data_IF_954769731101
#
_entry.id   IF_954769731101
#
_cell.length_a   1.000
_cell.length_b   1.000
_cell.length_c   1.000
_cell.angle_alpha   90.00
_cell.angle_beta   90.00
_cell.angle_gamma   90.00
#
_symmetry.space_group_name_H-M   'P 1'
#
loop_
_entity.id
_entity.type
_entity.pdbx_description
1 polymer ?
#
# COMPACT_ATOMS: atom_id res chain seq x y z
N UNK A 1 0.91 -17.04 -2.72
CA UNK A 1 -0.26 -16.68 -1.73
C UNK A 1 -1.43 -16.37 -3.00
N UNK A 2 -2.70 -17.60 -2.69
CA UNK A 2 -3.61 -17.74 -3.67
C UNK A 2 -4.68 -17.40 -3.45
N UNK A 3 -5.69 -16.44 -4.49
CA UNK A 3 -6.83 -15.83 -4.19
C UNK A 3 -7.75 -16.76 -4.60
N UNK A 4 -8.95 -16.82 -3.46
CA UNK A 4 -10.37 -17.75 -4.16
C UNK A 4 -11.32 -16.60 -5.42
N UNK A 5 -11.77 -16.99 -5.43
CA UNK A 5 -13.03 -16.25 -7.03
C UNK A 5 -13.54 -15.06 -6.07
N UNK A 6 -13.77 -15.28 -5.02
CA UNK A 6 -14.80 -14.02 -4.10
C UNK A 6 -13.21 -13.03 -3.77
N UNK A 7 -12.42 -13.77 -3.73
CA UNK A 7 -11.17 -12.87 -2.66
C UNK A 7 -10.79 -11.64 -4.43
N UNK A 8 -10.27 -12.43 -5.59
CA UNK A 8 -10.20 -12.16 -6.81
C UNK A 8 -11.14 -10.92 -7.03
N UNK A 9 -12.21 -11.08 -7.08
CA UNK A 9 -13.85 -9.92 -7.31
C UNK A 9 -13.37 -8.88 -5.95
N UNK A 10 -12.95 -8.97 -5.00
CA UNK A 10 -13.17 -8.15 -4.00
C UNK A 10 -11.55 -6.75 -4.40
N UNK A 11 -10.87 -7.82 -5.14
CA UNK A 11 -9.63 -6.47 -5.47
C UNK A 11 -9.85 -6.05 -6.61
N UNK A 12 -10.44 -6.66 -7.52
CA UNK A 12 -11.12 -5.89 -8.80
C UNK A 12 -11.84 -4.95 -8.82
N UNK A 13 -12.79 -5.40 -7.90
CA UNK A 13 -13.96 -4.19 -7.25
C UNK A 13 -13.13 -2.60 -6.62
N UNK A 14 -12.47 -2.98 -6.11
CA UNK A 14 -11.29 -2.14 -5.22
C UNK A 14 -10.10 -1.55 -5.28
N UNK A 15 -9.62 -1.95 -7.25
CA UNK A 15 -8.31 -1.66 -7.53
C UNK A 15 -8.38 0.55 -7.29
N UNK A 16 -9.50 1.04 -7.61
CA UNK A 16 -9.41 2.43 -7.16
C UNK A 16 -9.04 2.63 -5.78
N UNK A 17 -8.89 2.14 -5.01
CA UNK A 17 -8.32 2.53 -3.84
C UNK A 17 -7.17 2.61 -3.95
N UNK A 18 -5.86 1.67 -4.93
CA UNK A 18 -4.41 2.07 -4.65
C UNK A 18 -4.33 3.58 -5.50
N UNK A 19 -4.86 4.14 -6.62
CA UNK A 19 -5.06 4.97 -6.48
C UNK A 19 -5.46 6.11 -6.30
N UNK A 20 -6.60 5.60 -4.88
CA UNK A 20 -6.43 6.81 -4.45
C UNK A 20 -5.90 7.48 -2.70
N UNK A 21 -4.88 5.85 -2.67
CA UNK A 21 -3.97 6.04 -1.66
C UNK A 21 -2.70 7.03 -2.02
N UNK A 22 -2.33 6.50 -3.54
CA UNK A 22 -1.73 7.25 -3.98
C UNK A 22 -1.01 8.19 -3.94
N UNK A 23 -2.48 8.95 -4.32
CA UNK A 23 -3.18 10.04 -4.70
C UNK A 23 -3.31 11.08 -3.53
N UNK A 24 -3.53 10.27 -2.32
CA UNK A 24 -3.98 11.06 -1.05
C UNK A 24 -2.25 11.48 -0.26
N UNK A 25 -2.17 9.84 -0.32
CA UNK A 25 -0.39 10.28 0.51
C UNK A 25 0.77 10.24 -0.22
N UNK A 26 1.27 10.45 -1.03
CA UNK A 26 2.09 10.19 -2.36
C UNK A 26 2.15 11.56 -2.82
N UNK A 27 2.60 12.62 -2.30
CA UNK A 27 2.94 13.98 -3.45
C UNK A 27 3.61 13.78 -4.22
N UNK A 28 3.76 14.13 -5.17
CA UNK A 28 4.50 14.25 -6.63
C UNK A 28 4.91 13.05 -6.60
N UNK A 29 4.15 12.39 -7.56
CA UNK A 29 4.71 10.58 -7.78
C UNK A 29 5.37 10.59 -8.84
N UNK A 30 6.45 10.00 -9.00
CA UNK A 30 7.50 9.47 -10.28
C UNK A 30 8.78 11.18 -10.11
N UNK A 31 8.65 12.13 -9.22
CA UNK A 31 9.23 13.13 -8.81
C UNK A 31 10.30 12.79 -7.71
N UNK A 32 11.34 12.77 -8.10
CA UNK A 32 12.53 12.56 -6.92
C UNK A 32 11.85 11.33 -5.82
N UNK A 33 11.34 10.39 -6.89
CA UNK A 33 11.01 9.21 -6.25
C UNK A 33 11.77 7.73 -7.22
N UNK A 34 12.19 6.77 -6.56
CA UNK A 34 12.94 5.73 -7.56
C UNK A 34 12.01 5.55 -8.27
N UNK A 35 10.26 5.06 -7.70
CA UNK A 35 9.64 4.38 -8.20
C UNK A 35 8.26 5.62 -9.22
N UNK A 36 7.71 5.28 -10.31
CA UNK A 36 7.05 6.14 -11.31
C UNK A 36 5.60 5.61 -10.32
N UNK A 37 4.57 6.64 -10.51
CA UNK A 37 3.10 6.01 -10.59
C UNK A 37 2.55 4.58 -10.55
N UNK A 38 3.23 4.13 -11.99
CA UNK A 38 3.13 3.01 -12.19
C UNK A 38 3.12 1.81 -11.76
N UNK A 39 4.72 2.05 -10.97
CA UNK A 39 5.42 1.34 -10.08
C UNK A 39 4.40 1.18 -8.82
N UNK A 40 4.16 2.60 -8.43
CA UNK A 40 3.39 2.52 -6.49
C UNK A 40 2.48 1.88 -7.00
N UNK A 41 1.54 2.14 -8.28
CA UNK A 41 0.45 1.32 -8.44
C UNK A 41 0.97 -0.46 -8.30
N UNK A 42 1.43 -1.12 -8.82
CA UNK A 42 1.83 -2.14 -8.65
C UNK A 42 2.18 -2.82 -7.09
N UNK A 43 2.95 -1.86 -6.66
CA UNK A 43 3.28 -2.00 -5.27
C UNK A 43 1.94 -2.29 -4.10
N UNK A 44 1.22 -1.01 -4.70
CA UNK A 44 -0.38 -0.72 -3.81
C UNK A 44 -1.07 -2.28 -3.96
N UNK A 45 -0.75 -2.57 -5.27
CA UNK A 45 -2.06 -4.26 -5.76
C UNK A 45 -1.41 -5.36 -4.66
N UNK A 46 -0.12 -5.15 -4.62
CA UNK A 46 0.17 -6.35 -3.59
C UNK A 46 -0.30 -6.15 -2.11
N UNK A 47 -0.46 -4.86 -1.46
CA UNK A 47 -1.30 -4.78 -0.53
C UNK A 47 -2.78 -4.97 -0.43
N UNK A 48 -3.61 -4.34 -1.73
CA UNK A 48 -4.45 -4.86 -1.83
C UNK A 48 -4.77 -6.10 -1.98
N UNK A 49 -4.26 -7.17 -2.36
CA UNK A 49 -4.44 -8.63 -2.96
C UNK A 49 -3.79 -9.38 -1.47
N UNK A 50 -3.33 -8.91 -0.25
CA UNK A 50 -3.05 -9.13 0.69
C UNK A 50 -4.29 -9.21 2.03
N UNK A 51 -5.33 -7.57 1.85
CA UNK A 51 -6.06 -7.24 2.40
C UNK A 51 -7.46 -8.50 1.99
N UNK A 52 -7.02 -8.56 0.87
CA UNK A 52 -8.30 -9.55 0.32
C UNK A 52 -7.99 -10.64 1.10
N UNK A 53 -6.87 -11.43 1.01
CA UNK A 53 -6.69 -12.47 1.35
C UNK A 53 -6.50 -12.97 3.11
N UNK A 54 -6.63 -11.68 3.70
CA UNK A 54 -7.14 -11.60 5.00
C UNK A 54 -7.69 -11.13 5.50
N UNK A 55 -9.27 -10.63 4.69
CA UNK A 55 -9.82 -9.91 5.07
C UNK A 55 -10.68 -11.26 6.27
N UNK A 56 -11.30 -10.70 7.42
CA UNK A 56 -11.71 -10.98 8.06
C UNK A 56 -13.50 -10.71 8.49
N UNK A 57 -13.82 -9.56 7.32
CA UNK A 57 -15.44 -9.51 7.24
C UNK A 57 -15.66 -7.77 7.86
N UNK A 58 -14.66 -6.62 8.67
CA UNK A 58 -14.35 -5.85 9.11
C UNK A 58 -14.99 -4.80 7.52
N UNK A 59 -14.89 -3.70 8.17
CA UNK A 59 -14.87 -2.66 6.81
C UNK A 59 -13.75 -2.98 5.69
N UNK A 60 -13.90 -2.82 4.97
CA UNK A 60 -12.63 -3.74 3.81
C UNK A 60 -11.94 -2.70 3.13
N UNK A 61 -12.50 -1.56 2.77
CA UNK A 61 -12.26 -0.46 2.24
C UNK A 61 -10.89 0.36 3.04
N UNK A 62 -11.52 0.26 4.49
CA UNK A 62 -10.32 0.60 5.42
C UNK A 62 -9.11 -0.28 6.04
N UNK A 63 -9.34 -1.05 5.79
CA UNK A 63 -8.50 -2.31 6.18
C UNK A 63 -7.21 -2.17 4.95
N UNK A 64 -7.79 -2.77 3.74
CA UNK A 64 -7.28 -2.36 1.98
C UNK A 64 -6.43 -1.07 2.39
N UNK A 65 -6.77 0.07 2.42
CA UNK A 65 -6.47 1.03 2.41
C UNK A 65 -4.85 0.94 3.18
N UNK A 66 -4.97 0.49 4.48
CA UNK A 66 -3.90 0.72 5.24
C UNK A 66 -2.62 0.02 4.95
N UNK A 67 -3.15 -1.64 4.49
CA UNK A 67 -2.49 -2.45 3.84
C UNK A 67 -1.92 -2.22 2.46
N UNK A 68 -2.76 -1.16 1.70
CA UNK A 68 -2.26 -0.49 0.23
C UNK A 68 -1.14 0.33 0.73
N UNK A 69 -0.62 1.35 1.77
CA UNK A 69 0.22 2.40 1.87
C UNK A 69 1.06 1.86 2.95
N UNK A 70 0.85 0.49 3.72
CA UNK A 70 1.94 -0.07 4.38
C UNK A 70 2.92 -0.81 3.23
N UNK A 71 2.50 -1.23 2.14
CA UNK A 71 3.05 -2.27 1.19
C UNK A 71 4.18 -0.54 0.82
N UNK A 72 3.20 0.34 -0.02
CA UNK A 72 4.13 1.37 -0.83
C UNK A 72 5.13 1.72 0.30
N UNK A 73 4.98 1.99 1.48
CA UNK A 73 5.81 2.83 2.39
C UNK A 73 7.26 1.76 2.49
N UNK A 74 6.73 0.43 2.92
CA UNK A 74 7.78 -0.57 3.04
C UNK A 74 8.64 -0.67 1.60
N UNK A 75 8.31 -0.49 0.32
CA UNK A 75 8.87 -0.40 -0.95
C UNK A 75 9.80 0.51 -1.03
N UNK A 76 9.17 1.53 -0.92
CA UNK A 76 10.22 3.09 -0.68
C UNK A 76 11.17 2.71 0.27
N UNK A 77 10.96 2.59 1.06
CA UNK A 77 12.06 2.71 2.72
C UNK A 77 12.91 1.52 1.99
N UNK A 78 12.92 0.60 1.92
CA UNK A 78 13.50 -0.65 1.38
C UNK A 78 14.73 0.20 0.05
N UNK A 79 14.01 0.41 -1.16
CA UNK A 79 14.38 1.19 -2.29
C UNK A 79 15.63 2.52 -1.88
N UNK A 80 14.99 3.28 -1.09
CA UNK A 80 15.94 4.40 -0.42
C UNK A 80 15.41 5.04 0.93
N UNK A 81 16.12 4.54 1.91
CA UNK A 81 16.47 4.65 2.95
C UNK A 81 16.48 6.21 3.49
N UNK A 82 17.61 6.65 2.66
CA UNK A 82 17.68 8.13 2.95
C UNK A 82 16.87 9.10 2.11
N UNK A 83 16.03 8.75 1.36
CA UNK A 83 14.76 9.31 0.88
C UNK A 83 14.03 9.71 1.88
N UNK A 84 13.66 8.12 2.02
CA UNK A 84 12.86 7.93 3.03
C UNK A 84 12.59 8.67 4.59
N UNK A 85 13.72 8.92 5.20
CA UNK A 85 14.65 9.96 6.38
C UNK A 85 14.02 11.01 5.78
N UNK A 86 14.72 11.63 4.72
CA UNK A 86 14.46 13.14 4.29
C UNK A 86 12.70 13.43 4.09
N UNK A 87 12.11 12.64 3.40
CA UNK A 87 10.69 12.98 3.21
C UNK A 87 9.47 12.03 4.30
N UNK A 88 9.67 12.55 5.66
CA UNK A 88 9.47 11.31 6.48
C UNK A 88 8.11 10.90 5.92
N UNK A 89 8.91 9.76 5.88
CA UNK A 89 7.88 8.86 5.02
C UNK A 89 7.74 7.78 6.86
N UNK A 90 6.61 7.58 7.76
CA UNK A 90 6.23 6.95 8.73
C UNK A 90 5.36 6.41 8.41
N UNK A 91 5.41 4.81 7.94
CA UNK A 91 4.29 4.21 7.95
C UNK A 91 3.36 3.99 9.11
N UNK A 92 2.22 3.95 8.96
CA UNK A 92 1.93 4.16 10.61
C UNK A 92 2.11 2.49 11.09
N UNK A 93 1.59 1.78 10.05
CA UNK A 93 2.08 -0.09 10.91
C UNK A 93 3.53 -0.28 11.20
N UNK A 94 4.54 0.77 10.53
CA UNK A 94 5.83 0.20 10.97
C UNK A 94 5.94 0.82 12.72
N UNK A 95 4.91 1.61 12.72
CA UNK A 95 5.34 2.46 14.03
C UNK A 95 4.63 1.39 15.23
N UNK A 96 3.67 0.45 14.77
CA UNK A 96 2.81 -0.29 15.70
C UNK A 96 3.40 -1.56 15.63
N UNK A 97 4.35 -2.03 14.50
CA UNK A 97 5.00 -3.16 14.58
C UNK A 97 6.32 -2.78 16.04
N UNK A 98 6.96 -1.64 15.62
CA UNK A 98 8.04 -1.34 16.51
C UNK A 98 7.86 -1.54 18.22
N UNK A 99 6.59 -1.18 18.58
CA UNK A 99 5.56 -1.50 19.75
C UNK A 99 5.66 -3.08 20.30
N UNK A 100 5.92 -3.25 19.03
CA UNK A 100 5.68 -4.94 19.88
C UNK A 100 7.90 -5.68 20.65
#
# INVERSE_FOLDING_TARGET
MTLTQPQQRKVEQNLGLVGKVIKDKVHNPGQNSIYSYDDLYQIGCIGLCKAAYSDKGGCFSTYAYRLIWNEICTALIYANRRAAKECELIPEVLGKEDSL
#
